data_IF_571200529640
#
_entry.id   IF_571200529640
#
_cell.length_a   1.000
_cell.length_b   1.000
_cell.length_c   1.000
_cell.angle_alpha   90.00
_cell.angle_beta   90.00
_cell.angle_gamma   90.00
#
_symmetry.space_group_name_H-M   'P 1'
#
loop_
_entity.id
_entity.type
_entity.pdbx_description
1 polymer ?
#
# COMPACT_ATOMS: atom_id res chain seq x y z
N UNK A 1 -10.93 -15.10 30.66
CA UNK A 1 -10.50 -14.80 28.56
C UNK A 1 -11.32 -14.74 27.89
N UNK A 2 -12.24 -13.96 27.57
CA UNK A 2 -13.01 -14.28 26.48
C UNK A 2 -12.47 -14.28 25.13
N UNK A 3 -12.63 -15.43 24.12
CA UNK A 3 -12.00 -15.09 22.94
C UNK A 3 -12.00 -13.77 22.18
N UNK A 4 -10.84 -12.95 21.72
CA UNK A 4 -11.12 -11.74 20.87
C UNK A 4 -11.87 -11.91 19.31
N UNK A 5 -13.22 -11.52 19.55
CA UNK A 5 -14.03 -11.39 18.92
C UNK A 5 -13.59 -11.33 17.58
N UNK A 6 -13.46 -11.50 16.08
CA UNK A 6 -13.15 -11.61 15.18
C UNK A 6 -13.38 -10.40 14.53
N UNK A 7 -12.60 -9.52 13.98
CA UNK A 7 -12.87 -8.08 13.65
C UNK A 7 -14.10 -8.03 12.60
N UNK A 8 -14.87 -6.67 12.62
CA UNK A 8 -16.04 -6.48 12.00
C UNK A 8 -15.50 -4.98 11.22
N UNK A 9 -16.25 -4.87 10.57
CA UNK A 9 -15.80 -3.76 9.10
C UNK A 9 -17.33 -2.79 9.79
N UNK A 10 -16.92 -1.75 9.97
CA UNK A 10 -17.83 -0.39 10.33
C UNK A 10 -18.27 0.44 9.03
N UNK A 11 -18.69 1.12 8.74
CA UNK A 11 -19.23 2.76 8.11
C UNK A 11 -19.47 3.51 9.46
N UNK A 12 -18.31 4.94 8.93
CA UNK A 12 -18.62 5.97 10.19
C UNK A 12 -19.04 7.18 9.25
N UNK A 13 -20.33 7.81 9.77
CA UNK A 13 -20.63 9.37 8.95
C UNK A 13 -19.39 10.08 9.85
N UNK A 14 -18.50 10.64 8.35
CA UNK A 14 -17.95 11.71 9.34
C UNK A 14 -18.32 13.20 9.80
N UNK A 15 -19.99 13.52 9.91
CA UNK A 15 -21.05 14.28 9.86
C UNK A 15 -21.22 14.22 11.56
N UNK A 16 -22.04 13.27 11.14
CA UNK A 16 -22.76 12.75 12.37
C UNK A 16 -22.25 12.58 13.94
N UNK A 17 -20.78 11.50 12.76
CA UNK A 17 -20.21 10.51 14.27
C UNK A 17 -21.36 9.36 14.61
N UNK A 18 -21.86 8.64 13.82
CA UNK A 18 -23.06 7.53 13.42
C UNK A 18 -22.11 6.48 13.28
N UNK A 19 -22.10 5.74 13.49
CA UNK A 19 -21.90 4.24 13.56
C UNK A 19 -22.35 2.77 13.12
N UNK A 20 -22.27 2.47 12.23
CA UNK A 20 -22.87 1.25 12.01
C UNK A 20 -22.26 0.51 11.23
N UNK A 21 -22.56 -1.37 11.31
CA UNK A 21 -21.96 -2.62 10.65
C UNK A 21 -21.37 -2.14 9.49
N UNK A 22 -20.77 -2.25 8.64
CA UNK A 22 -20.96 -2.20 6.87
C UNK A 22 -21.32 -3.37 7.00
N UNK A 23 -21.71 -4.39 7.68
CA UNK A 23 -22.68 -5.83 6.66
C UNK A 23 -23.29 -6.09 7.67
N UNK A 24 -24.75 -6.55 7.89
CA UNK A 24 -25.09 -7.13 8.46
C UNK A 24 -25.26 -8.77 8.82
N UNK A 25 -24.75 -9.49 7.81
CA UNK A 25 -24.24 -10.37 8.77
C UNK A 25 -23.18 -10.82 9.46
N UNK A 26 -23.27 -11.21 10.84
CA UNK A 26 -22.77 -11.64 11.84
C UNK A 26 -21.08 -12.36 11.42
N UNK A 27 -21.22 -13.42 10.36
CA UNK A 27 -20.50 -14.60 10.18
C UNK A 27 -19.11 -13.68 9.22
N UNK A 28 -19.77 -12.45 8.72
CA UNK A 28 -18.74 -11.35 7.79
C UNK A 28 -17.87 -11.13 8.84
N UNK A 29 -16.19 -10.97 8.84
CA UNK A 29 -15.47 -10.58 9.65
C UNK A 29 -13.92 -10.40 9.08
N UNK A 30 -13.47 -9.28 9.34
CA UNK A 30 -12.60 -9.13 8.07
C UNK A 30 -11.47 -7.77 8.82
N UNK A 31 -10.57 -7.16 8.23
CA UNK A 31 -9.65 -5.84 8.65
C UNK A 31 -9.03 -5.44 7.59
N UNK A 32 -8.67 -4.38 7.65
CA UNK A 32 -7.95 -3.44 6.20
C UNK A 32 -8.65 -3.30 5.10
N UNK A 33 -9.47 -2.53 5.15
CA UNK A 33 -10.92 -2.53 4.53
C UNK A 33 -9.87 -1.14 3.70
N UNK A 34 -10.37 -1.16 2.28
CA UNK A 34 -9.73 -0.27 1.20
C UNK A 34 -10.66 -0.23 0.04
N UNK A 35 -10.92 1.20 -0.11
CA UNK A 35 -12.18 1.29 -0.78
C UNK A 35 -11.28 1.55 -2.29
N UNK A 36 -12.02 1.49 -3.63
CA UNK A 36 -11.53 1.75 -4.85
C UNK A 36 -12.44 3.09 -5.07
N UNK A 37 -11.84 3.83 -5.76
CA UNK A 37 -12.28 5.24 -6.41
C UNK A 37 -13.48 4.32 -7.36
N UNK A 38 -13.38 3.45 -7.87
CA UNK A 38 -14.55 3.46 -8.61
C UNK A 38 -15.88 2.31 -7.78
N UNK A 39 -15.45 2.38 -6.36
CA UNK A 39 -16.89 1.74 -5.20
C UNK A 39 -16.72 0.19 -4.84
N UNK A 40 -15.46 -0.26 -5.05
CA UNK A 40 -15.15 -1.42 -4.93
C UNK A 40 -14.36 -1.67 -3.34
N UNK A 41 -14.96 -2.58 -2.42
CA UNK A 41 -13.91 -2.83 -1.44
C UNK A 41 -13.06 -4.25 -1.47
N UNK A 42 -12.22 -4.12 -0.97
CA UNK A 42 -10.93 -5.07 -0.39
C UNK A 42 -11.11 -5.29 0.80
N UNK A 43 -10.79 -6.29 1.25
CA UNK A 43 -10.44 -6.51 2.72
C UNK A 43 -10.20 -7.69 3.13
N UNK A 44 -9.12 -8.24 4.24
CA UNK A 44 -8.74 -9.39 4.73
C UNK A 44 -9.61 -10.26 5.33
N UNK A 45 -9.74 -11.44 5.21
CA UNK A 45 -10.60 -12.12 5.80
C UNK A 45 -9.82 -13.37 6.49
N UNK A 46 -9.16 -13.22 7.60
CA UNK A 46 -8.08 -14.27 8.40
C UNK A 46 -8.85 -15.96 8.35
N UNK A 47 -9.94 -15.87 8.55
CA UNK A 47 -11.01 -17.14 9.46
C UNK A 47 -10.12 -18.24 7.76
N UNK A 48 -10.76 -17.31 6.34
CA UNK A 48 -10.23 -18.09 5.20
C UNK A 48 -9.64 -17.99 4.77
N UNK A 49 -8.31 -17.44 4.79
CA UNK A 49 -6.89 -17.17 4.36
C UNK A 49 -7.15 -16.46 3.06
N UNK A 50 -7.80 -15.46 2.90
CA UNK A 50 -8.35 -15.25 2.12
C UNK A 50 -8.74 -13.76 1.92
N UNK A 51 -8.54 -12.75 0.15
CA UNK A 51 -9.07 -11.57 0.71
C UNK A 51 -10.61 -11.56 -0.01
N UNK A 52 -11.27 -10.74 0.45
CA UNK A 52 -12.90 -10.09 -0.08
C UNK A 52 -12.85 -8.90 -0.79
N UNK A 53 -13.73 -9.35 -2.24
CA UNK A 53 -13.68 -8.19 -3.04
C UNK A 53 -14.99 -7.90 -2.92
N UNK A 54 -16.19 -6.67 -2.67
CA UNK A 54 -17.16 -6.50 -2.33
C UNK A 54 -17.69 -5.47 -3.39
N UNK A 55 -18.88 -5.66 -4.30
CA UNK A 55 -18.52 -4.76 -5.33
C UNK A 55 -20.00 -3.51 -4.51
N UNK A 56 -19.93 -2.02 -4.04
CA UNK A 56 -20.83 -1.82 -3.88
C UNK A 56 -22.19 -1.11 -4.63
N UNK A 57 -21.63 -1.23 -5.70
CA UNK A 57 -22.81 -0.77 -6.92
C UNK A 57 -23.78 -2.06 -7.25
N UNK A 58 -23.09 -3.52 -7.52
CA UNK A 58 -24.24 -4.77 -7.51
C UNK A 58 -24.14 -5.27 -6.31
N UNK A 59 -23.56 -5.62 -5.70
CA UNK A 59 -23.58 -6.26 -4.18
C UNK A 59 -22.58 -7.34 -4.18
N UNK A 60 -22.31 -7.57 -5.51
CA UNK A 60 -21.36 -8.94 -5.72
C UNK A 60 -20.14 -8.91 -5.10
N UNK A 61 -20.11 -10.13 -4.46
CA UNK A 61 -18.74 -10.60 -3.33
C UNK A 61 -18.29 -11.63 -3.96
N UNK A 62 -16.71 -11.52 -3.56
CA UNK A 62 -15.94 -12.69 -4.28
C UNK A 62 -14.71 -12.99 -2.85
N UNK A 63 -14.13 -14.16 -2.94
CA UNK A 63 -13.30 -14.54 -1.74
C UNK A 63 -12.20 -14.53 -2.95
N UNK A 64 -10.83 -14.52 -2.96
CA UNK A 64 -9.73 -14.40 -3.77
C UNK A 64 -8.70 -15.63 -2.76
N UNK A 65 -8.74 -16.38 -2.33
CA UNK A 65 -7.81 -17.69 -1.59
C UNK A 65 -5.77 -16.46 -1.65
N UNK A 66 -5.94 -16.09 -0.66
CA UNK A 66 -3.99 -15.21 -0.37
C UNK A 66 -3.88 -15.74 0.99
N UNK A 67 -2.37 -15.70 0.74
CA UNK A 67 -1.78 -15.64 2.21
C UNK A 67 -1.12 -13.92 2.21
N UNK A 68 -1.70 -13.50 1.79
CA UNK A 68 -1.56 -11.93 2.33
C UNK A 68 -2.23 -11.62 3.40
N UNK A 69 -0.99 -11.12 4.37
CA UNK A 69 -0.68 -10.53 5.68
C UNK A 69 -1.45 -9.25 5.82
N UNK A 70 -1.01 -8.15 4.59
CA UNK A 70 -1.59 -6.90 4.56
C UNK A 70 -2.52 -6.18 3.75
N UNK A 71 -2.70 -5.43 4.44
CA UNK A 71 -3.90 -5.16 3.33
C UNK A 71 -3.59 -4.69 1.93
N UNK A 72 -3.82 -4.82 0.67
CA UNK A 72 -3.93 -4.24 -0.66
C UNK A 72 -3.73 -3.06 -0.69
N UNK A 73 -3.19 -2.86 -2.07
CA UNK A 73 -3.58 -1.27 -2.68
C UNK A 73 -4.10 -1.03 -3.48
N UNK A 74 -4.91 -0.41 -4.08
CA UNK A 74 -5.91 -0.29 -5.10
C UNK A 74 -5.18 0.03 -5.99
N UNK A 75 -5.13 -0.55 -7.41
CA UNK A 75 -5.18 0.46 -8.46
C UNK A 75 -6.03 1.74 -8.27
N UNK A 76 -5.81 2.40 -9.46
CA UNK A 76 -6.94 4.01 -9.49
C UNK A 76 -7.77 3.77 -9.96
N UNK A 77 -7.81 2.74 -10.79
CA UNK A 77 -9.02 2.09 -12.15
C UNK A 77 -9.77 1.07 -11.47
N UNK A 78 -9.12 0.70 -10.20
CA UNK A 78 -10.07 -0.52 -9.39
C UNK A 78 -10.16 -1.75 -9.95
N UNK A 79 -9.34 -1.82 -10.69
CA UNK A 79 -8.81 -2.80 -11.54
C UNK A 79 -7.98 -4.00 -10.91
N UNK A 80 -6.53 -3.74 -9.90
CA UNK A 80 -5.72 -4.22 -9.93
C UNK A 80 -5.45 -4.31 -8.15
N UNK A 81 -4.77 -5.22 -7.67
CA UNK A 81 -4.50 -4.87 -6.34
C UNK A 81 -3.15 -5.00 -6.22
N UNK A 82 -2.58 -3.84 -5.46
CA UNK A 82 -0.73 -4.26 -5.11
C UNK A 82 -0.44 -4.48 -3.76
N UNK A 83 0.09 -5.85 -3.16
CA UNK A 83 0.86 -6.01 -2.09
C UNK A 83 2.13 -6.71 -1.60
N UNK A 84 2.13 -7.17 -0.87
CA UNK A 84 4.03 -7.46 -0.66
C UNK A 84 3.23 -8.92 0.11
N UNK A 85 4.38 -9.68 -0.65
CA UNK A 85 4.41 -11.16 -0.29
C UNK A 85 6.07 -11.15 0.38
N UNK A 86 6.18 -11.90 1.66
CA UNK A 86 7.38 -11.99 1.79
C UNK A 86 7.60 -13.56 1.88
N UNK A 87 8.92 -13.80 1.22
CA UNK A 87 9.12 -15.04 0.73
C UNK A 87 10.43 -15.55 0.77
N UNK A 88 10.63 -16.61 1.26
CA UNK A 88 12.49 -17.13 1.68
C UNK A 88 13.07 -17.05 -0.01
N UNK A 89 14.09 -16.17 0.31
CA UNK A 89 14.91 -16.25 -1.26
C UNK A 89 16.84 -16.22 -1.06
N UNK A 90 17.10 -17.10 -1.64
CA UNK A 90 18.57 -17.85 -1.08
C UNK A 90 18.63 -17.78 0.48
N UNK A 91 19.28 -17.19 1.03
CA UNK A 91 19.18 -17.41 2.70
C UNK A 91 18.56 -16.75 3.47
N UNK A 92 17.67 -15.24 2.75
CA UNK A 92 17.36 -14.31 3.51
C UNK A 92 15.73 -14.52 3.17
N UNK A 93 14.66 -14.14 4.14
CA UNK A 93 13.36 -13.63 3.70
C UNK A 93 13.50 -12.27 2.98
N UNK A 94 12.71 -11.84 1.87
CA UNK A 94 12.79 -10.65 0.90
C UNK A 94 11.23 -10.30 1.17
N UNK A 95 10.89 -8.84 1.22
CA UNK A 95 10.04 -8.59 0.57
C UNK A 95 9.83 -8.22 -0.93
N UNK A 96 8.87 -8.92 -1.35
CA UNK A 96 8.51 -8.33 -2.70
C UNK A 96 7.09 -8.06 -3.03
N UNK A 97 6.91 -7.17 -4.23
CA UNK A 97 5.49 -6.60 -4.25
C UNK A 97 4.97 -7.25 -5.96
N UNK A 98 4.07 -7.74 -5.30
CA UNK A 98 2.81 -8.23 -5.92
C UNK A 98 1.90 -7.39 -7.01
N UNK A 99 1.59 -7.65 -7.95
CA UNK A 99 0.12 -7.00 -8.70
C UNK A 99 -0.44 -8.19 -9.15
N UNK A 100 -2.01 -8.07 -8.50
CA UNK A 100 -3.20 -8.57 -9.11
C UNK A 100 -4.47 -8.48 -9.50
N UNK A 101 -4.30 -8.59 -11.01
CA UNK A 101 -5.40 -8.65 -12.22
C UNK A 101 -6.57 -8.65 -11.54
N UNK A 102 -7.92 -8.18 -11.42
CA UNK A 102 -9.33 -8.59 -10.95
C UNK A 102 -9.62 -8.59 -12.56
N UNK A 103 -11.12 -9.57 -12.57
CA UNK A 103 -11.60 -10.20 -11.54
C UNK A 103 -10.51 -11.94 -11.51
N UNK A 104 -9.46 -12.26 -12.63
CA UNK A 104 -8.86 -13.38 -12.65
C UNK A 104 -8.06 -13.77 -11.53
N UNK A 105 -7.82 -12.44 -10.25
CA UNK A 105 -6.85 -13.05 -9.55
C UNK A 105 -5.56 -13.48 -9.61
N UNK A 106 -5.02 -13.42 -11.23
CA UNK A 106 -3.89 -13.76 -11.55
C UNK A 106 -2.88 -12.50 -11.18
N UNK A 107 -1.67 -12.95 -10.43
CA UNK A 107 -0.82 -12.26 -9.85
C UNK A 107 0.72 -12.45 -10.57
N UNK A 108 1.45 -11.08 -10.65
CA UNK A 108 2.61 -11.19 -11.19
C UNK A 108 3.38 -10.51 -10.31
N UNK A 109 5.08 -10.89 -10.06
CA UNK A 109 5.88 -10.69 -9.05
C UNK A 109 6.14 -8.81 -10.23
N UNK A 110 6.69 -7.63 -9.23
CA UNK A 110 7.13 -6.70 -10.06
C UNK A 110 8.84 -6.24 -9.01
N UNK A 111 8.91 -6.88 -8.36
CA UNK A 111 10.28 -7.20 -7.81
C UNK A 111 10.98 -7.84 -8.35
N UNK A 112 10.77 -9.04 -9.63
CA UNK A 112 11.26 -10.05 -10.54
C UNK A 112 12.23 -10.75 -9.06
N UNK A 113 13.11 -11.44 -9.81
CA UNK A 113 13.77 -12.51 -8.96
C UNK A 113 14.85 -11.98 -8.40
N UNK A 114 14.74 -10.08 -8.32
CA UNK A 114 16.28 -9.35 -7.24
C UNK A 114 15.49 -10.02 -5.93
N UNK A 115 16.62 -9.83 -5.07
CA UNK A 115 17.02 -10.52 -3.62
C UNK A 115 16.97 -9.13 -2.53
N UNK A 116 15.99 -8.36 -2.88
CA UNK A 116 15.48 -6.83 -2.38
C UNK A 116 13.72 -7.05 -1.31
N UNK A 117 14.47 -5.77 -0.58
CA UNK A 117 13.03 -5.91 0.30
C UNK A 117 12.70 -4.26 -0.21
N UNK A 118 11.16 -4.94 -1.38
CA UNK A 118 10.09 -3.86 -1.77
C UNK A 118 9.07 -3.84 -0.59
N UNK A 119 8.42 -2.12 -0.54
CA UNK A 119 7.31 -2.55 0.26
C UNK A 119 6.63 -1.01 0.10
N UNK A 120 5.67 -0.95 0.40
CA UNK A 120 4.78 0.11 0.77
C UNK A 120 4.46 0.70 -0.79
N UNK A 121 3.45 -0.10 -1.71
CA UNK A 121 3.16 0.30 -2.92
C UNK A 121 2.06 1.42 -3.28
N UNK A 122 2.43 2.35 -4.30
CA UNK A 122 1.61 3.35 -4.24
C UNK A 122 1.78 3.54 -5.90
N UNK A 123 0.50 2.85 -6.27
CA UNK A 123 0.63 2.91 -7.56
C UNK A 123 -0.14 4.65 -8.27
N UNK A 124 0.69 5.36 -9.36
CA UNK A 124 0.04 6.40 -9.74
C UNK A 124 -1.35 6.83 -10.61
N UNK A 125 -1.98 7.57 -10.22
CA UNK A 125 -3.38 7.51 -10.81
C UNK A 125 -3.67 7.41 -12.18
N UNK A 126 -2.85 7.89 -13.05
CA UNK A 126 -2.61 7.53 -14.77
C UNK A 126 -2.64 5.71 -14.79
N UNK A 127 -1.77 4.95 -13.96
CA UNK A 127 -1.89 3.82 -13.90
C UNK A 127 -0.27 3.71 -15.23
N UNK A 128 0.53 4.32 -14.78
CA UNK A 128 1.61 4.39 -15.73
C UNK A 128 3.25 3.89 -14.22
N UNK A 129 2.95 4.47 -13.48
CA UNK A 129 4.14 4.11 -12.55
C UNK A 129 3.50 3.35 -11.46
N UNK A 130 4.33 2.65 -10.36
CA UNK A 130 4.34 2.61 -9.35
C UNK A 130 5.65 3.18 -8.30
N UNK A 131 4.86 4.12 -7.47
CA UNK A 131 6.39 4.60 -6.58
C UNK A 131 6.55 3.03 -5.46
N UNK A 132 7.93 2.78 -4.78
CA UNK A 132 7.57 2.17 -3.92
C UNK A 132 8.89 2.13 -2.61
N UNK A 133 9.13 1.40 -1.89
CA UNK A 133 10.33 1.63 -0.90
C UNK A 133 10.82 0.69 -1.15
N UNK A 134 12.55 0.30 -1.72
CA UNK A 134 13.20 -0.38 -1.47
C UNK A 134 14.48 -0.18 -0.43
N UNK A 135 15.15 -1.31 -0.24
CA UNK A 135 16.31 -1.43 0.71
C UNK A 135 16.63 -2.99 -0.13
N UNK A 136 17.91 -2.83 0.75
CA UNK A 136 19.16 -4.47 0.50
C UNK A 136 18.13 -5.15 1.56
N UNK A 137 18.31 -7.04 1.52
CA UNK A 137 17.24 -7.78 2.40
C UNK A 137 18.28 -7.50 3.68
N UNK A 138 17.56 -7.64 4.61
CA UNK A 138 18.29 -7.73 6.17
C UNK A 138 19.28 -6.54 6.97
N UNK A 139 19.09 -5.30 5.68
CA UNK A 139 19.86 -4.33 5.67
C UNK A 139 19.44 -3.42 6.79
N UNK A 140 19.59 -2.84 8.08
CA UNK A 140 19.78 -1.49 8.93
C UNK A 140 20.12 -0.48 8.29
N UNK A 141 19.23 -0.76 7.01
CA UNK A 141 19.37 0.96 6.21
C UNK A 141 17.58 1.60 5.79
N UNK A 142 17.42 2.64 5.72
CA UNK A 142 16.20 3.71 5.21
C UNK A 142 15.87 2.92 3.82
N UNK A 143 14.63 2.80 3.72
CA UNK A 143 14.21 2.57 2.92
C UNK A 143 13.92 3.94 1.76
N UNK A 144 14.73 3.61 0.25
CA UNK A 144 15.17 4.56 -0.57
C UNK A 144 13.53 4.20 -1.36
N UNK A 145 13.31 5.86 -1.71
CA UNK A 145 12.43 5.64 -2.92
C UNK A 145 12.38 5.65 -4.29
N UNK A 146 11.70 4.77 -4.97
CA UNK A 146 11.59 3.97 -5.89
C UNK A 146 10.97 4.33 -6.93
N UNK A 147 10.40 4.07 -8.44
CA UNK A 147 9.75 3.75 -9.32
C UNK A 147 9.87 3.08 -10.28
N UNK A 148 9.10 2.24 -10.83
CA UNK A 148 9.11 1.63 -12.01
C UNK A 148 7.57 1.27 -12.54
N UNK A 149 7.46 0.75 -13.80
CA UNK A 149 6.57 0.54 -14.41
C UNK A 149 5.59 -0.65 -13.85
N UNK A 150 4.17 -0.32 -13.84
CA UNK A 150 3.16 -1.46 -13.44
C UNK A 150 3.54 -3.00 -14.11
N UNK A 151 4.68 -3.26 -14.61
CA UNK A 151 4.92 -4.58 -15.48
C UNK A 151 5.97 -4.88 -14.92
N UNK A 152 6.76 -3.99 -13.31
CA UNK A 152 8.35 -4.88 -13.24
C UNK A 152 9.23 -3.74 -13.64
N UNK A 153 9.18 -2.84 -15.34
CA UNK A 153 10.04 -2.42 -16.14
C UNK A 153 10.49 -1.22 -16.06
N UNK A 154 11.75 -0.58 -15.72
CA UNK A 154 12.57 0.86 -15.83
C UNK A 154 12.40 1.25 -14.50
N UNK A 155 12.49 0.04 -13.47
CA UNK A 155 12.84 0.40 -12.03
C UNK A 155 13.71 1.28 -11.66
N UNK A 156 14.08 2.53 -10.97
CA UNK A 156 14.55 3.60 -10.91
C UNK A 156 14.87 3.80 -9.19
N UNK A 157 16.08 4.10 -8.76
CA UNK A 157 16.34 5.17 -7.41
C UNK A 157 15.65 6.70 -7.91
N UNK A 158 14.96 7.08 -7.05
CA UNK A 158 15.24 8.67 -6.88
C UNK A 158 15.65 9.37 -5.76
N UNK A 159 16.02 7.90 -4.47
CA UNK A 159 17.04 8.59 -3.36
C UNK A 159 18.09 7.57 -3.12
N UNK A 160 19.08 7.86 -2.54
CA UNK A 160 20.32 7.04 -2.50
C UNK A 160 20.92 7.08 -0.70
N UNK A 161 19.95 8.51 0.12
CA UNK A 161 20.78 8.00 1.45
C UNK A 161 19.86 6.98 2.59
N UNK A 162 21.17 6.12 2.38
CA UNK A 162 20.31 4.70 3.42
C UNK A 162 20.44 5.47 4.88
N UNK A 163 20.64 6.29 5.10
CA UNK A 163 20.07 7.08 6.56
C UNK A 163 19.00 7.41 6.58
N UNK A 164 18.36 7.47 5.56
CA UNK A 164 16.87 8.38 5.46
C UNK A 164 15.94 6.86 4.60
N UNK A 165 14.86 7.37 5.73
CA UNK A 165 14.02 6.14 5.19
C UNK A 165 12.62 6.86 4.90
N UNK A 166 12.20 6.54 3.56
CA UNK A 166 11.17 7.05 2.81
C UNK A 166 9.86 6.43 2.62
N UNK A 167 9.00 6.90 3.46
CA UNK A 167 7.47 6.08 3.70
C UNK A 167 6.60 6.44 4.81
N UNK A 168 5.53 6.89 5.03
CA UNK A 168 4.68 6.09 3.82
C UNK A 168 4.67 6.82 2.12
N UNK A 169 4.05 6.76 1.19
CA UNK A 169 4.18 7.16 0.15
C UNK A 169 2.65 6.98 -0.48
N UNK A 170 2.12 8.52 -1.61
CA UNK A 170 0.98 8.64 -1.60
C UNK A 170 0.53 9.89 -2.93
N UNK A 171 0.50 9.09 -4.30
CA UNK A 171 0.40 10.71 -5.23
C UNK A 171 -0.57 11.49 -5.42
N UNK A 172 -0.61 12.56 -5.33
CA UNK A 172 -1.98 13.29 -5.83
C UNK A 172 -2.74 13.12 -6.94
N UNK A 173 -3.87 13.45 -6.81
CA UNK A 173 -4.89 12.55 -7.40
C UNK A 173 -4.41 12.90 -9.15
N UNK A 174 -4.18 13.80 -9.79
CA UNK A 174 -3.62 14.82 -11.07
C UNK A 174 -2.17 13.96 -11.15
N UNK A 175 -1.21 12.80 -10.48
CA UNK A 175 -0.67 12.21 -10.68
C UNK A 175 1.22 13.27 -10.55
N UNK A 176 0.81 14.41 -10.39
CA UNK A 176 2.26 15.48 -10.10
C UNK A 176 2.67 15.50 -9.48
N UNK A 177 2.27 14.80 -8.44
CA UNK A 177 3.31 15.15 -7.29
C UNK A 177 3.12 13.62 -6.24
N UNK A 178 3.87 13.00 -5.72
CA UNK A 178 4.37 12.22 -4.81
C UNK A 178 4.65 12.78 -2.94
N UNK A 179 4.10 12.15 -2.51
CA UNK A 179 3.97 12.64 -0.81
C UNK A 179 4.39 11.66 -0.31
N UNK A 180 5.54 12.13 0.19
CA UNK A 180 6.15 11.23 1.12
C UNK A 180 7.20 11.89 2.40
N UNK A 181 7.18 10.90 3.78
CA UNK A 181 7.65 11.35 4.90
C UNK A 181 8.91 10.46 4.84
N UNK A 182 10.34 11.61 5.29
CA UNK A 182 11.28 10.99 5.48
C UNK A 182 11.63 11.11 6.87
N UNK A 183 12.40 10.19 7.61
CA UNK A 183 12.73 9.95 8.91
C UNK A 183 14.37 9.47 8.58
N UNK A 184 15.18 9.93 9.73
CA UNK A 184 16.42 9.52 9.93
C UNK A 184 16.43 7.84 10.42
N UNK A 185 17.09 7.08 9.92
CA UNK A 185 16.97 5.43 10.78
C UNK A 185 18.05 5.38 12.15
N UNK A 186 17.47 4.70 12.96
CA UNK A 186 18.55 4.59 13.83
C UNK A 186 18.49 5.49 15.12
N UNK A 187 17.82 7.05 14.75
CA UNK A 187 17.58 7.69 15.86
C UNK A 187 15.82 7.73 16.59
N UNK A 188 16.30 7.43 17.32
CA UNK A 188 14.96 7.49 18.16
C UNK A 188 14.13 8.75 18.45
N UNK A 189 15.06 10.05 18.54
CA UNK A 189 14.73 11.40 18.53
C UNK A 189 14.65 12.03 17.14
N UNK A 190 14.16 11.30 16.19
CA UNK A 190 14.11 11.73 15.07
C UNK A 190 12.72 12.14 14.48
N UNK A 191 13.36 13.90 14.47
CA UNK A 191 11.60 14.27 13.96
C UNK A 191 11.71 14.61 12.31
N UNK A 192 10.30 13.59 12.16
CA UNK A 192 10.13 13.27 10.52
C UNK A 192 9.56 14.32 9.85
N UNK A 193 9.95 14.23 8.37
CA UNK A 193 9.33 16.13 8.33
C UNK A 193 8.36 15.13 6.26
N UNK A 194 7.09 16.08 6.14
CA UNK A 194 6.91 15.88 4.90
C UNK A 194 7.74 16.32 3.85
N UNK A 195 7.55 15.74 2.44
CA UNK A 195 8.43 15.68 1.41
C UNK A 195 7.52 15.35 0.06
N UNK A 196 7.55 16.55 -0.72
CA UNK A 196 6.57 16.00 -1.94
C UNK A 196 7.41 16.05 -3.17
N UNK A 197 7.80 14.87 -4.19
CA UNK A 197 8.33 15.01 -5.43
C UNK A 197 7.78 15.35 -6.60
N UNK A 198 8.27 16.37 -7.30
CA UNK A 198 6.77 16.75 -8.51
C UNK A 198 7.86 16.09 -9.40
N UNK A 199 6.86 15.02 -10.23
CA UNK A 199 7.17 14.41 -11.32
C UNK A 199 7.93 14.51 -12.17
N UNK A 200 7.81 16.23 -13.17
CA UNK A 200 8.09 16.48 -14.37
C UNK A 200 9.41 17.27 -14.12
N UNK A 201 9.79 18.12 -13.03
CA UNK A 201 10.81 18.52 -12.75
C UNK A 201 11.48 18.20 -11.96
N UNK A 202 11.34 16.72 -11.99
CA UNK A 202 12.26 15.66 -11.13
C UNK A 202 12.59 16.17 -9.77
N UNK A 203 12.05 17.23 -8.97
CA UNK A 203 12.70 17.45 -7.90
C UNK A 203 11.78 17.79 -6.38
N UNK A 204 12.72 18.03 -5.19
CA UNK A 204 12.03 17.58 -3.88
C UNK A 204 11.93 18.69 -3.07
N UNK A 205 10.94 18.85 -2.81
CA UNK A 205 10.48 20.09 -1.55
C UNK A 205 9.88 19.28 -0.64
N UNK A 206 10.52 20.20 0.74
CA UNK A 206 9.84 19.60 1.91
C UNK A 206 8.80 20.59 2.10
N UNK A 207 7.46 20.59 2.44
CA UNK A 207 6.42 20.95 2.88
C UNK A 207 6.28 21.02 4.41
N UNK A 208 7.00 20.07 5.22
CA UNK A 208 6.10 20.48 6.73
C UNK A 208 7.60 19.57 7.22
N UNK A 209 7.74 20.28 8.56
CA UNK A 209 8.85 20.13 9.20
C UNK A 209 8.63 20.48 11.09
N UNK A 210 7.91 19.95 12.09
CA UNK A 210 8.25 17.83 12.04
C UNK A 210 6.63 17.72 11.34
N UNK A 211 6.61 16.90 10.83
CA UNK A 211 5.44 16.24 9.88
C UNK A 211 4.91 14.28 9.69
N UNK A 212 4.40 14.11 9.33
CA UNK A 212 3.95 12.74 10.09
C UNK A 212 2.25 12.49 8.89
N UNK A 213 2.51 11.37 8.45
CA UNK A 213 0.75 10.95 7.87
C UNK A 213 0.69 11.63 6.91
N UNK A 214 1.14 12.40 6.22
CA UNK A 214 0.51 13.45 5.07
C UNK A 214 -0.39 12.58 4.31
N UNK A 215 -1.66 13.35 4.62
CA UNK A 215 -2.44 12.26 2.85
C UNK A 215 -3.13 13.84 2.00
N UNK A 216 -3.46 13.47 1.19
CA UNK A 216 -4.21 14.55 -0.54
C UNK A 216 -5.50 14.61 0.19
N UNK A 217 -5.68 15.86 -0.07
CA UNK A 217 -7.24 16.30 0.31
C UNK A 217 -8.42 15.89 -1.06
N UNK A 218 -9.33 15.75 -1.08
CA UNK A 218 -10.03 15.60 -2.83
C UNK A 218 -10.09 17.07 -3.26
#
# INVERSE_FOLDING_TARGET
DAPDAAPKLWRLNPETGDAAPLFNNPRLSGYGARVSSNGRLAYLVPADDALRIYNFQTGDSSLIFSKMKTPPVWSFKGDSLFFNDTQMMGEAHATQILRMALPSGKSINLSGDKEVDDAAPAPSPDGEWLAFGRKAPRAAMGRQLWLMRLDGSQARALTNDTAIHHAPLSWSADGRYLLFQRAVTGDASARPALWVYEVESETFREIASPGRQGVWLP
#
